data_IF_560048841328
#
_entry.id   IF_560048841328
#
_cell.length_a   1.000
_cell.length_b   1.000
_cell.length_c   1.000
_cell.angle_alpha   90.00
_cell.angle_beta   90.00
_cell.angle_gamma   90.00
#
_symmetry.space_group_name_H-M   'P 1'
#
loop_
_entity.id
_entity.type
_entity.pdbx_description
1 polymer ?
#
# COMPACT_ATOMS: atom_id res chain seq x y z
N UNK A 1 6.83 -6.06 -28.59
CA UNK A 1 7.82 -6.86 -29.29
C UNK A 1 8.12 -7.21 -30.63
N UNK A 2 8.29 -6.65 -31.10
CA UNK A 2 8.29 -6.80 -33.03
C UNK A 2 9.03 -8.76 -32.93
N UNK A 3 8.93 -8.98 -34.15
CA UNK A 3 9.85 -10.54 -34.08
C UNK A 3 11.18 -10.40 -34.16
N UNK A 4 11.53 -9.31 -34.95
CA UNK A 4 13.24 -8.82 -34.96
C UNK A 4 13.98 -8.67 -33.86
N UNK A 5 12.78 -8.51 -33.16
CA UNK A 5 13.87 -7.92 -31.29
C UNK A 5 13.54 -9.53 -30.79
N UNK A 6 12.57 -9.91 -30.97
CA UNK A 6 12.37 -11.24 -30.71
C UNK A 6 13.49 -12.48 -30.52
N UNK A 7 14.13 -12.14 -32.22
CA UNK A 7 15.36 -12.91 -33.09
C UNK A 7 16.24 -12.47 -32.28
N UNK A 8 16.98 -11.36 -32.59
CA UNK A 8 17.92 -10.96 -31.86
C UNK A 8 18.08 -10.92 -29.61
N UNK A 9 16.83 -11.02 -29.70
CA UNK A 9 16.98 -10.87 -28.03
C UNK A 9 16.95 -9.24 -27.70
N UNK A 10 16.38 -8.73 -26.97
CA UNK A 10 16.01 -7.11 -26.52
C UNK A 10 15.68 -6.57 -24.80
N UNK A 11 16.61 -5.76 -24.56
CA UNK A 11 16.28 -5.15 -23.44
C UNK A 11 15.05 -3.98 -23.48
N UNK A 12 14.05 -4.16 -22.61
CA UNK A 12 13.02 -2.48 -22.43
C UNK A 12 13.41 -2.92 -21.23
N UNK A 13 13.42 -1.34 -20.99
CA UNK A 13 13.00 -0.53 -19.95
C UNK A 13 11.39 -0.62 -19.45
N UNK A 14 10.91 -0.96 -18.47
CA UNK A 14 9.42 -0.85 -17.64
C UNK A 14 9.63 0.59 -16.55
N UNK A 15 8.84 1.25 -16.71
CA UNK A 15 8.59 2.11 -15.50
C UNK A 15 7.50 1.37 -14.79
N UNK A 16 7.75 1.04 -13.11
CA UNK A 16 6.73 0.19 -12.27
C UNK A 16 6.77 1.29 -11.24
N UNK A 17 5.53 2.00 -11.11
CA UNK A 17 4.79 2.66 -9.86
C UNK A 17 5.31 1.57 -8.91
N UNK A 18 6.00 1.80 -7.73
CA UNK A 18 5.16 0.84 -6.20
C UNK A 18 5.22 1.77 -4.85
N UNK A 19 4.32 1.18 -3.76
CA UNK A 19 4.87 1.79 -2.55
C UNK A 19 6.00 1.62 -1.85
N UNK A 20 6.44 2.75 -1.41
CA UNK A 20 7.14 1.89 -0.43
C UNK A 20 7.19 2.44 1.31
N UNK A 21 7.89 1.99 2.03
CA UNK A 21 7.95 2.40 3.16
C UNK A 21 8.28 3.82 3.39
N UNK A 22 7.72 4.69 4.21
CA UNK A 22 8.52 6.20 4.59
C UNK A 22 9.61 5.75 5.17
N UNK A 23 10.70 6.33 4.37
CA UNK A 23 12.84 5.83 5.39
C UNK A 23 12.75 6.54 6.51
N UNK A 24 12.03 7.70 7.07
CA UNK A 24 12.11 8.77 7.74
C UNK A 24 11.25 7.48 9.24
N UNK A 25 10.60 7.07 8.73
CA UNK A 25 9.70 6.83 9.88
C UNK A 25 9.48 5.07 10.13
N UNK A 26 10.43 5.01 9.21
CA UNK A 26 10.46 3.20 8.76
C UNK A 26 8.81 2.36 8.56
N UNK A 27 8.06 3.39 8.62
CA UNK A 27 6.28 3.19 8.48
C UNK A 27 5.72 2.93 10.20
N UNK A 28 6.19 3.41 10.93
CA UNK A 28 5.90 4.00 12.08
C UNK A 28 4.44 5.10 11.86
N UNK A 29 4.93 6.00 11.09
CA UNK A 29 3.89 7.39 10.56
C UNK A 29 4.12 8.34 11.85
N UNK A 30 4.89 7.78 12.60
CA UNK A 30 5.03 9.33 13.39
C UNK A 30 6.66 9.27 13.31
N UNK A 31 6.64 10.92 14.10
CA UNK A 31 8.00 11.25 14.07
C UNK A 31 9.30 10.27 14.71
N UNK A 32 8.63 10.04 16.43
CA UNK A 32 9.59 9.22 17.32
C UNK A 32 9.26 7.88 17.32
N UNK A 33 8.06 7.07 16.40
CA UNK A 33 7.62 6.36 16.40
C UNK A 33 6.55 5.72 17.28
N UNK A 34 6.49 6.62 18.39
CA UNK A 34 5.24 6.54 19.22
C UNK A 34 3.85 6.83 18.37
N UNK A 35 3.14 5.69 19.16
CA UNK A 35 1.76 5.49 18.16
C UNK A 35 0.26 4.89 19.60
N UNK A 36 -0.31 5.73 19.52
CA UNK A 36 -1.42 5.10 20.46
C UNK A 36 -2.43 4.39 20.53
N UNK A 37 -2.78 3.26 20.80
CA UNK A 37 -3.80 2.30 20.48
C UNK A 37 -5.53 3.00 20.16
N UNK A 38 -5.90 2.65 19.14
CA UNK A 38 -7.17 3.62 18.97
C UNK A 38 -8.15 3.14 19.99
N UNK A 39 -8.94 4.17 20.73
CA UNK A 39 -9.89 4.14 21.63
C UNK A 39 -11.29 3.55 20.92
N UNK A 40 -11.61 3.95 19.66
CA UNK A 40 -12.73 3.72 19.61
C UNK A 40 -13.12 2.24 18.57
N UNK A 41 -11.81 1.39 18.32
CA UNK A 41 -11.79 0.11 17.84
C UNK A 41 -10.90 -1.05 19.10
N UNK A 42 -10.70 -0.42 20.20
CA UNK A 42 -9.81 -1.05 20.88
C UNK A 42 -8.60 -1.68 20.27
N UNK A 43 -7.62 -1.12 19.14
CA UNK A 43 -6.55 -1.45 18.42
C UNK A 43 -7.09 -2.51 17.39
N UNK A 44 -8.16 -3.05 17.10
CA UNK A 44 -8.67 -3.73 16.13
C UNK A 44 -8.91 -3.56 14.57
N UNK A 45 -8.81 -2.09 14.57
CA UNK A 45 -8.88 -1.32 13.44
C UNK A 45 -10.20 -1.55 12.79
N UNK A 46 -11.33 -2.23 13.46
CA UNK A 46 -12.55 -2.25 13.10
C UNK A 46 -13.68 -1.84 13.68
N UNK A 47 -14.99 -1.18 13.24
CA UNK A 47 -15.86 -0.79 13.95
C UNK A 47 -17.16 -1.07 13.77
N UNK A 48 -18.15 -1.52 14.24
CA UNK A 48 -19.20 -2.09 14.32
C UNK A 48 -20.61 -1.71 13.81
N UNK A 49 -20.88 -1.06 12.89
CA UNK A 49 -21.95 -0.16 12.81
C UNK A 49 -23.41 -0.81 12.36
N UNK A 50 -24.17 -0.29 13.44
CA UNK A 50 -25.62 -1.07 13.65
C UNK A 50 -26.95 -0.40 12.77
N UNK A 51 -27.26 -1.02 12.04
CA UNK A 51 -28.18 -0.05 10.70
C UNK A 51 -29.66 -0.96 11.56
N UNK A 52 -30.36 -0.07 12.18
CA UNK A 52 -31.58 -0.69 12.12
C UNK A 52 -32.99 0.04 11.22
N UNK A 53 -33.49 -1.00 10.67
CA UNK A 53 -34.40 -1.02 9.84
C UNK A 53 -35.59 -1.49 9.84
N UNK A 54 -36.37 -0.86 10.93
CA UNK A 54 -37.42 -1.22 11.74
C UNK A 54 -37.66 -2.24 12.38
N UNK A 55 -38.09 -3.65 12.74
CA UNK A 55 -37.89 -4.79 13.50
C UNK A 55 -36.30 -5.53 13.08
N UNK A 56 -36.15 -4.97 11.83
CA UNK A 56 -34.49 -5.80 11.77
C UNK A 56 -33.11 -4.91 11.84
N UNK A 57 -32.45 -5.96 12.42
CA UNK A 57 -30.85 -5.16 12.85
C UNK A 57 -30.40 -5.90 12.04
N UNK A 58 -29.43 -5.13 11.16
CA UNK A 58 -28.22 -5.07 10.52
C UNK A 58 -27.27 -5.07 11.04
N UNK A 59 -25.97 -5.70 11.33
CA UNK A 59 -24.66 -5.20 12.30
C UNK A 59 -23.74 -5.63 10.51
N UNK A 60 -22.75 -4.44 10.43
CA UNK A 60 -22.19 -4.30 9.39
C UNK A 60 -20.53 -3.84 10.26
N UNK A 61 -19.57 -4.48 9.81
CA UNK A 61 -18.25 -4.58 10.19
C UNK A 61 -17.48 -3.23 9.19
N UNK A 62 -17.19 -2.42 9.61
CA UNK A 62 -16.19 -1.42 8.60
C UNK A 62 -15.18 -0.92 9.09
N UNK A 63 -14.45 -0.44 8.50
CA UNK A 63 -13.38 0.45 8.67
C UNK A 63 -13.26 1.38 9.99
N UNK A 64 -12.67 0.88 10.96
CA UNK A 64 -12.41 2.23 12.12
C UNK A 64 -12.47 3.39 11.67
N UNK A 65 -13.23 4.99 11.45
CA UNK A 65 -13.14 5.74 11.02
C UNK A 65 -12.09 6.35 12.01
N UNK A 66 -11.86 6.54 13.19
CA UNK A 66 -10.77 7.09 13.52
C UNK A 66 -9.58 6.67 13.26
N UNK A 67 -9.01 5.59 13.34
CA UNK A 67 -7.55 5.34 12.75
C UNK A 67 -7.33 4.64 11.30
N UNK A 68 -8.63 4.72 10.88
CA UNK A 68 -8.21 4.14 9.50
C UNK A 68 -7.91 2.78 8.76
N UNK A 69 -8.13 2.03 9.79
CA UNK A 69 -8.04 0.56 10.18
C UNK A 69 -6.67 0.34 10.58
N UNK A 70 -6.02 0.87 11.00
CA UNK A 70 -5.04 0.93 11.49
C UNK A 70 -4.88 0.11 12.63
N UNK A 71 -5.83 0.20 13.32
CA UNK A 71 -6.02 -0.17 15.09
C UNK A 71 -5.12 0.72 15.84
N UNK A 72 -4.00 1.75 15.41
CA UNK A 72 -3.72 2.67 16.12
C UNK A 72 -3.51 4.13 15.78
N UNK A 73 -3.60 4.84 16.56
CA UNK A 73 -3.70 6.40 16.23
C UNK A 73 -2.47 7.10 16.48
N UNK A 74 -2.27 8.31 15.61
CA UNK A 74 -0.71 9.17 15.67
C UNK A 74 -1.30 10.39 16.34
N UNK A 75 -0.76 10.73 17.06
CA UNK A 75 -1.09 12.39 17.56
C UNK A 75 -0.57 12.94 16.38
N UNK A 76 -1.56 14.46 15.91
CA UNK A 76 -1.28 15.22 15.21
C UNK A 76 -0.20 15.97 14.73
N UNK A 77 0.56 16.33 16.28
CA UNK A 77 2.25 17.04 16.57
C UNK A 77 3.45 15.80 16.24
N UNK A 78 3.29 14.91 16.15
CA UNK A 78 4.02 13.88 16.49
C UNK A 78 3.99 12.91 14.76
N UNK A 79 3.32 13.46 14.03
CA UNK A 79 2.70 12.72 12.75
C UNK A 79 4.58 13.02 12.04
N UNK A 80 4.80 12.12 11.27
CA UNK A 80 5.85 12.17 10.42
C UNK A 80 5.73 13.22 9.50
N UNK A 81 6.57 14.46 9.32
CA UNK A 81 6.56 15.33 8.93
C UNK A 81 6.69 15.39 7.35
N UNK A 82 7.15 13.81 6.55
CA UNK A 82 7.77 13.70 5.55
C UNK A 82 6.39 12.75 4.87
N UNK A 83 5.44 12.03 5.61
CA UNK A 83 4.57 11.12 5.02
C UNK A 83 3.37 11.47 5.38
N UNK A 84 3.13 12.60 6.33
CA UNK A 84 1.99 13.39 7.02
C UNK A 84 1.23 12.23 7.97
N UNK A 85 1.84 10.69 8.15
CA UNK A 85 1.39 9.74 9.38
C UNK A 85 0.88 8.94 8.10
N UNK A 86 1.54 9.02 6.39
CA UNK A 86 0.59 7.61 5.51
C UNK A 86 0.89 6.61 5.81
N UNK A 87 2.33 6.59 6.21
CA UNK A 87 3.83 5.27 6.21
C UNK A 87 4.38 5.28 4.49
N UNK A 88 3.85 5.23 4.10
CA UNK A 88 4.07 5.02 2.62
C UNK A 88 4.34 5.99 1.75
N UNK A 89 5.07 6.12 0.69
CA UNK A 89 5.05 6.57 -0.54
C UNK A 89 5.08 6.36 -1.53
N UNK A 90 4.87 6.94 -2.65
CA UNK A 90 4.72 6.00 -4.13
C UNK A 90 5.98 6.34 -4.87
N UNK A 91 7.22 5.59 -5.34
CA UNK A 91 7.84 5.45 -5.80
C UNK A 91 8.31 4.90 -7.39
N UNK A 92 8.55 5.56 -8.12
CA UNK A 92 8.38 4.60 -9.47
C UNK A 92 9.95 4.77 -9.80
N UNK A 93 10.31 2.83 -10.34
CA UNK A 93 11.66 2.72 -10.60
C UNK A 93 11.15 1.84 -12.18
N UNK A 94 12.63 2.75 -12.75
CA UNK A 94 12.89 2.08 -13.95
C UNK A 94 13.46 0.61 -13.87
N UNK A 95 12.91 -0.63 -14.71
CA UNK A 95 13.35 -1.72 -14.40
C UNK A 95 13.92 -2.04 -15.80
N UNK A 96 15.08 -2.66 -16.13
CA UNK A 96 15.13 -3.25 -17.41
C UNK A 96 15.31 -4.88 -17.41
N UNK A 97 13.91 -5.22 -18.12
CA UNK A 97 13.83 -6.45 -18.38
C UNK A 97 14.57 -6.74 -19.82
N UNK A 98 15.21 -7.80 -19.87
CA UNK A 98 16.48 -8.68 -20.73
C UNK A 98 15.08 -9.84 -21.35
N UNK A 99 14.70 -9.80 -22.70
CA UNK A 99 13.32 -10.52 -22.93
C UNK A 99 14.70 -11.29 -24.20
N UNK A 100 15.05 -12.88 -24.08
CA UNK A 100 15.71 -13.69 -24.43
C UNK A 100 15.55 -13.83 -25.69
N UNK A 101 16.23 -14.72 -26.70
CA UNK A 101 15.89 -15.21 -27.97
C UNK A 101 15.17 -16.26 -28.05
N UNK A 102 14.45 -16.00 -29.10
CA UNK A 102 13.26 -16.88 -29.54
C UNK A 102 12.05 -16.93 -28.39
N UNK A 103 12.25 -16.01 -27.33
CA UNK A 103 10.91 -16.23 -26.29
C UNK A 103 9.32 -16.40 -26.78
N UNK A 104 8.49 -16.91 -26.68
CA UNK A 104 7.62 -17.17 -26.66
C UNK A 104 6.64 -15.97 -26.20
N UNK A 105 5.86 -16.35 -27.25
CA UNK A 105 4.34 -15.02 -27.22
C UNK A 105 3.60 -15.81 -25.58
N UNK A 106 3.18 -14.47 -24.68
CA UNK A 106 2.80 -14.74 -23.93
C UNK A 106 3.51 -14.68 -22.73
N UNK A 107 4.83 -15.20 -22.56
CA UNK A 107 6.23 -15.95 -21.50
C UNK A 107 5.92 -14.32 -20.82
N UNK A 108 5.95 -15.20 -19.33
CA UNK A 108 5.86 -13.41 -17.83
C UNK A 108 7.22 -14.21 -17.51
N UNK A 109 7.81 -12.65 -17.40
CA UNK A 109 9.60 -12.79 -16.90
C UNK A 109 8.95 -11.81 -15.40
N UNK A 110 9.42 -12.98 -14.27
CA UNK A 110 8.82 -12.34 -13.15
C UNK A 110 10.58 -11.39 -12.97
N UNK A 111 10.34 -10.53 -11.89
CA UNK A 111 11.65 -9.25 -11.35
C UNK A 111 11.12 -9.42 -9.78
#
# INVERSE_FOLDING_TARGET
>A
VSLEELYLGTTKTVTVNRKIICADCHGAGSQDGTTHECTNCEGTGIETIIHRMGPFIQQIQSKCSSCDGNGRTIDWRNRCKNCNGQKLFQETKKLDVHITHGSQDRETIKL
#
